data_IF_095979880477
#
_entry.id   IF_095979880477
#
_cell.length_a   1.000
_cell.length_b   1.000
_cell.length_c   1.000
_cell.angle_alpha   90.00
_cell.angle_beta   90.00
_cell.angle_gamma   90.00
#
_symmetry.space_group_name_H-M   'P 1'
#
loop_
_entity.id
_entity.type
_entity.pdbx_description
1 polymer ?
#
# COMPACT_ATOMS: atom_id res chain seq x y z
N UNK A 1 12.57 21.38 -7.64
CA UNK A 1 12.96 20.06 -8.40
C UNK A 1 11.53 18.95 -8.15
N UNK A 2 11.26 18.65 -6.75
CA UNK A 2 10.26 17.31 -5.94
C UNK A 2 8.99 17.40 -6.52
N UNK A 3 8.66 18.49 -6.71
CA UNK A 3 6.99 18.39 -7.25
C UNK A 3 7.05 17.26 -9.14
N UNK A 4 7.86 18.03 -9.52
CA UNK A 4 7.74 17.63 -10.92
C UNK A 4 8.02 16.00 -10.91
N UNK A 5 8.59 15.41 -10.16
CA UNK A 5 8.69 14.20 -10.01
C UNK A 5 8.43 13.54 -9.27
N UNK A 6 6.85 13.75 -8.53
CA UNK A 6 5.74 13.65 -7.73
C UNK A 6 4.90 13.10 -8.39
N UNK A 7 4.15 14.66 -9.96
CA UNK A 7 3.22 14.35 -10.42
C UNK A 7 3.47 13.07 -11.68
N UNK A 8 4.66 13.02 -12.06
CA UNK A 8 5.54 11.95 -13.28
C UNK A 8 4.64 10.72 -11.86
N UNK A 9 5.28 10.21 -11.01
CA UNK A 9 4.95 9.15 -10.09
C UNK A 9 3.44 8.96 -10.03
N UNK A 10 2.56 9.71 -9.34
CA UNK A 10 1.48 9.38 -9.25
C UNK A 10 0.48 9.38 -10.52
N UNK A 11 1.03 10.24 -11.99
CA UNK A 11 0.60 9.86 -13.07
C UNK A 11 0.77 8.06 -13.70
N UNK A 12 1.76 7.51 -12.97
CA UNK A 12 2.35 6.62 -13.51
C UNK A 12 1.26 5.20 -12.17
N UNK A 13 1.44 5.35 -11.49
CA UNK A 13 0.61 4.87 -10.16
C UNK A 13 -0.96 4.89 -10.63
N UNK A 14 -1.82 6.33 -10.58
CA UNK A 14 -3.18 6.28 -11.53
C UNK A 14 -2.85 4.98 -12.73
N UNK A 15 -2.22 5.44 -13.60
CA UNK A 15 -2.17 4.37 -15.12
C UNK A 15 -2.36 2.88 -14.92
N UNK A 16 -1.15 2.69 -13.81
CA UNK A 16 -1.62 0.95 -13.47
C UNK A 16 -3.00 0.63 -12.68
N UNK A 17 -2.81 1.65 -11.98
CA UNK A 17 -4.65 1.30 -11.02
C UNK A 17 -5.54 1.07 -12.66
N UNK A 18 -5.18 1.67 -13.54
CA UNK A 18 -6.36 1.69 -14.58
C UNK A 18 -6.04 0.12 -15.63
N UNK A 19 -5.41 0.23 -15.27
CA UNK A 19 -4.83 -1.35 -16.00
C UNK A 19 -5.28 -2.73 -15.01
N UNK A 20 -5.28 -2.29 -13.86
CA UNK A 20 -5.99 -3.07 -13.03
C UNK A 20 -7.55 -3.30 -12.90
N UNK A 21 -7.55 -2.10 -13.19
CA UNK A 21 -9.51 -2.06 -13.40
C UNK A 21 -10.11 -2.46 -14.51
N UNK A 22 -8.84 -2.64 -15.61
CA UNK A 22 -9.55 -2.50 -17.30
C UNK A 22 -8.96 -4.04 -17.35
N UNK A 23 -8.26 -4.96 -16.50
CA UNK A 23 -7.75 -6.39 -16.93
C UNK A 23 -7.24 -7.34 -15.60
N UNK A 24 -7.94 -7.86 -15.09
CA UNK A 24 -7.81 -8.93 -14.13
C UNK A 24 -6.50 -9.47 -14.21
N UNK A 25 -6.07 -9.91 -15.39
CA UNK A 25 -5.21 -10.85 -15.63
C UNK A 25 -3.92 -10.12 -15.36
N UNK A 26 -3.71 -8.98 -15.88
CA UNK A 26 -2.65 -7.63 -15.40
C UNK A 26 -2.76 -7.71 -13.69
N UNK A 27 -3.89 -7.13 -13.52
CA UNK A 27 -3.77 -7.12 -11.20
C UNK A 27 -2.93 -7.30 -11.00
N UNK A 28 -2.28 -9.02 -10.96
CA UNK A 28 -0.83 -9.72 -10.20
C UNK A 28 0.33 -8.72 -10.66
N UNK A 29 0.49 -8.58 -11.82
CA UNK A 29 1.57 -8.14 -12.10
C UNK A 29 1.53 -5.99 -11.83
N UNK A 30 0.40 -5.28 -11.80
CA UNK A 30 0.68 -4.28 -11.38
C UNK A 30 0.25 -4.43 -9.95
N UNK A 31 -0.20 -5.60 -9.21
CA UNK A 31 0.35 -5.58 -7.81
C UNK A 31 1.50 -5.50 -7.18
N UNK A 32 2.36 -6.79 -8.02
CA UNK A 32 3.71 -6.73 -7.69
C UNK A 32 4.49 -5.36 -7.90
N UNK A 33 4.26 -4.94 -8.73
CA UNK A 33 4.84 -3.40 -9.26
C UNK A 33 4.84 -2.73 -8.37
N UNK A 34 3.61 -2.33 -7.95
CA UNK A 34 3.06 -1.39 -6.75
C UNK A 34 3.47 -1.70 -5.34
N UNK A 35 3.57 -3.11 -5.26
CA UNK A 35 3.96 -3.60 -4.16
C UNK A 35 5.49 -3.38 -3.74
N UNK A 36 6.45 -3.31 -4.86
CA UNK A 36 8.06 -3.39 -4.62
C UNK A 36 8.07 -1.85 -4.91
N UNK A 37 7.38 -0.80 -5.58
CA UNK A 37 7.84 0.84 -5.46
C UNK A 37 6.93 1.02 -4.37
N UNK A 38 6.42 0.53 -3.58
CA UNK A 38 6.40 0.49 -2.04
C UNK A 38 7.52 0.39 -0.88
N UNK A 39 7.99 -0.68 -1.89
CA UNK A 39 8.96 -0.96 -0.73
C UNK A 39 10.08 -0.18 -0.53
N UNK A 40 10.61 -0.51 -2.06
CA UNK A 40 11.49 0.59 -2.42
C UNK A 40 11.70 2.13 -1.99
N UNK A 41 10.75 2.69 -1.45
CA UNK A 41 10.59 4.14 -1.63
C UNK A 41 10.08 4.46 -0.53
N UNK A 42 9.10 4.02 0.14
CA UNK A 42 8.69 3.49 1.70
C UNK A 42 10.02 3.44 2.63
N UNK A 43 10.60 4.28 2.95
CA UNK A 43 12.13 3.38 3.73
C UNK A 43 12.14 4.86 4.65
N UNK A 44 12.54 4.34 5.93
CA UNK A 44 12.41 5.37 6.92
C UNK A 44 13.22 6.47 6.60
N UNK A 45 13.11 7.50 7.06
CA UNK A 45 13.77 8.88 6.85
C UNK A 45 14.98 8.64 7.56
N UNK A 46 16.22 9.37 6.64
CA UNK A 46 17.56 9.29 7.47
C UNK A 46 17.62 10.07 8.64
N UNK A 47 16.75 10.76 9.24
CA UNK A 47 16.16 11.85 9.83
C UNK A 47 14.98 11.86 10.52
N UNK A 48 14.41 11.38 11.83
CA UNK A 48 13.15 11.60 12.36
C UNK A 48 13.23 13.17 12.28
N UNK A 49 11.76 13.03 11.88
CA UNK A 49 11.33 14.69 12.05
C UNK A 49 11.65 15.10 13.61
N UNK A 50 11.86 16.50 13.72
CA UNK A 50 12.07 16.98 14.68
C UNK A 50 10.55 17.00 15.88
N UNK A 51 9.62 16.88 15.24
CA UNK A 51 8.62 17.24 15.08
C UNK A 51 7.66 15.75 15.96
N UNK A 52 7.76 14.75 17.28
CA UNK A 52 7.19 14.01 17.24
C UNK A 52 5.39 14.33 17.66
N UNK A 53 4.91 15.25 17.26
CA UNK A 53 3.79 14.81 17.71
C UNK A 53 2.90 15.81 15.78
N UNK A 54 3.82 15.27 15.31
CA UNK A 54 2.89 15.43 13.64
C UNK A 54 3.10 14.38 12.89
N UNK A 55 2.16 13.23 13.13
CA UNK A 55 2.25 12.24 12.65
C UNK A 55 3.02 11.62 11.23
N UNK A 56 4.14 11.08 11.17
CA UNK A 56 4.64 11.05 9.84
C UNK A 56 3.68 10.34 9.02
N UNK A 57 3.13 11.16 7.64
CA UNK A 57 2.44 11.00 6.83
C UNK A 57 3.73 9.89 5.62
N UNK A 58 3.26 8.94 5.28
CA UNK A 58 3.93 8.68 3.94
C UNK A 58 4.21 9.49 2.92
N UNK A 59 5.12 9.66 1.82
CA UNK A 59 5.11 10.19 0.91
C UNK A 59 3.78 9.96 -0.42
N UNK A 60 3.09 11.75 -0.58
CA UNK A 60 1.66 11.36 -1.45
C UNK A 60 1.91 10.00 -2.31
N UNK A 61 2.86 10.08 -3.19
CA UNK A 61 2.78 8.74 -4.19
C UNK A 61 2.79 7.32 -3.38
N UNK A 62 3.80 7.23 -2.44
CA UNK A 62 3.31 5.68 -1.38
C UNK A 62 2.00 5.89 -0.68
N UNK A 63 1.22 6.83 -0.46
CA UNK A 63 -0.05 6.82 -0.34
C UNK A 63 -0.84 6.43 -1.33
N UNK A 64 -0.44 6.64 -2.38
CA UNK A 64 -1.49 6.31 -3.64
C UNK A 64 -1.17 4.97 -4.09
N UNK A 65 0.29 5.04 -4.18
CA UNK A 65 0.37 3.29 -4.24
C UNK A 65 -0.63 2.20 -3.43
N UNK A 66 -0.22 2.73 -1.79
CA UNK A 66 -1.42 1.86 -0.88
C UNK A 66 -3.25 1.89 -0.95
N UNK A 67 -3.39 3.17 -2.14
CA UNK A 67 -4.95 3.12 -1.95
C UNK A 67 -5.03 2.60 -3.32
N UNK A 68 -4.17 2.50 -4.17
CA UNK A 68 -4.49 1.58 -5.31
C UNK A 68 -4.40 -0.12 -5.02
N UNK A 69 -3.55 0.06 -4.28
CA UNK A 69 -3.48 -1.67 -4.05
C UNK A 69 -4.79 -2.01 -3.09
N UNK A 70 -4.72 -1.45 -2.09
CA UNK A 70 -6.15 -1.29 -1.33
C UNK A 70 -7.76 -1.08 -1.59
N UNK A 71 -7.67 -0.16 -2.32
CA UNK A 71 -8.89 0.23 -2.85
C UNK A 71 -9.94 -0.49 -2.59
N UNK A 72 -11.19 -0.07 -1.46
CA UNK A 72 -12.63 -0.60 -1.95
C UNK A 72 -13.45 -1.07 -3.16
N UNK A 73 -12.65 -0.42 -4.29
CA UNK A 73 -14.03 -0.03 -5.25
C UNK A 73 -13.85 -1.79 -6.28
N UNK A 74 -12.95 -2.33 -6.27
CA UNK A 74 -13.28 -3.58 -6.24
C UNK A 74 -14.23 -4.92 -5.81
N UNK A 75 -14.98 -4.40 -4.73
CA UNK A 75 -15.85 -5.15 -3.68
C UNK A 75 -17.41 -5.43 -4.12
N UNK A 76 -17.49 -4.10 -4.92
CA UNK A 76 -19.16 -4.07 -5.53
C UNK A 76 -19.47 -4.73 -6.60
N UNK A 77 -19.66 -6.16 -6.22
CA UNK A 77 -21.05 -6.34 -7.03
C UNK A 77 -20.85 -7.99 -7.65
N UNK A 78 -19.24 -8.23 -7.71
CA UNK A 78 -19.47 -9.52 -8.80
C UNK A 78 -19.25 -10.91 -7.55
N UNK A 79 -20.51 -11.77 -7.03
CA UNK A 79 -20.63 -12.92 -6.79
C UNK A 79 -20.39 -13.67 -7.64
N UNK A 80 -18.73 -14.04 -7.11
CA UNK A 80 -18.41 -15.52 -8.37
C UNK A 80 -17.34 -15.10 -9.81
N UNK A 81 -16.45 -14.22 -9.14
CA UNK A 81 -14.79 -14.78 -9.47
C UNK A 81 -13.95 -15.25 -8.30
N UNK A 82 -13.21 -16.06 -8.58
CA UNK A 82 -11.89 -15.95 -7.99
C UNK A 82 -11.12 -14.84 -8.48
N UNK A 83 -11.06 -13.75 -7.98
CA UNK A 83 -10.09 -12.43 -8.13
C UNK A 83 -9.11 -13.01 -7.82
N UNK A 84 -8.17 -13.37 -8.67
CA UNK A 84 -6.46 -13.83 -7.96
C UNK A 84 -6.55 -12.76 -6.59
N UNK A 85 -6.67 -13.29 -5.40
CA UNK A 85 -5.26 -13.79 -4.80
C UNK A 85 -3.78 -12.93 -4.83
N UNK A 86 -4.13 -11.98 -5.38
CA UNK A 86 -2.58 -11.10 -5.14
C UNK A 86 -2.35 -10.95 -3.97
N UNK A 87 -1.36 -11.27 -3.67
CA UNK A 87 -0.53 -11.00 -2.05
C UNK A 87 0.36 -9.70 -2.35
N UNK A 88 -0.10 -8.52 -1.22
CA UNK A 88 0.65 -7.05 -1.71
C UNK A 88 1.87 -7.51 -0.60
N UNK A 89 3.04 -7.81 -1.53
CA UNK A 89 3.93 -7.89 -0.12
C UNK A 89 4.92 -6.59 -0.06
N UNK A 90 4.76 -6.19 1.37
CA UNK A 90 4.98 -4.99 2.04
C UNK A 90 6.03 -5.32 2.78
N UNK A 91 6.69 -6.45 2.81
CA UNK A 91 7.45 -6.63 3.72
C UNK A 91 8.46 -5.67 3.84
N UNK A 92 9.17 -5.53 5.78
CA UNK A 92 9.77 -4.01 5.89
C UNK A 92 9.73 -3.06 4.93
N UNK A 93 8.54 -2.46 5.15
CA UNK A 93 8.02 -1.24 4.48
C UNK A 93 8.08 0.11 5.82
N UNK A 94 8.39 0.87 5.49
CA UNK A 94 8.19 2.18 6.89
C UNK A 94 7.05 2.54 6.04
N UNK A 95 5.77 1.87 6.55
CA UNK A 95 4.35 2.49 6.72
C UNK A 95 3.80 3.30 7.77
N UNK A 96 4.96 3.93 8.90
CA UNK A 96 4.69 4.40 10.00
C UNK A 96 3.64 6.25 9.90
N UNK A 97 2.59 5.86 10.25
CA UNK A 97 1.73 7.15 10.41
C UNK A 97 0.85 7.28 8.47
N UNK A 98 1.15 5.99 8.11
CA UNK A 98 0.22 5.21 6.78
C UNK A 98 -1.55 5.32 6.92
N UNK A 99 -2.12 6.13 5.96
CA UNK A 99 -3.46 6.14 5.90
C UNK A 99 -3.81 5.40 5.27
N UNK A 100 -4.70 3.99 5.83
CA UNK A 100 -4.63 3.09 5.92
C UNK A 100 -6.66 2.67 5.86
N UNK A 101 -7.07 3.92 6.59
CA UNK A 101 -8.66 3.90 6.94
C UNK A 101 -9.26 3.88 5.24
N UNK A 102 -10.33 2.58 5.84
CA UNK A 102 -11.21 1.98 4.32
C UNK A 102 -10.22 0.84 3.11
N UNK A 103 -9.11 1.03 4.01
CA UNK A 103 -8.34 -0.17 2.96
C UNK A 103 -8.93 -1.45 3.69
N UNK A 104 -10.25 -1.79 2.97
CA UNK A 104 -11.04 -2.79 2.90
C UNK A 104 -10.85 -4.47 3.13
N UNK A 105 -8.93 -4.66 2.41
CA UNK A 105 -8.49 -5.78 1.89
C UNK A 105 -7.25 -5.98 2.64
N UNK A 106 -6.72 -5.70 3.49
CA UNK A 106 -5.76 -5.92 4.08
C UNK A 106 -5.31 -7.60 4.24
N UNK A 107 -6.27 -8.46 4.15
CA UNK A 107 -5.93 -9.91 4.73
C UNK A 107 -4.83 -10.99 3.50
N UNK A 108 -4.80 -10.02 2.57
CA UNK A 108 -3.60 -10.98 1.84
C UNK A 108 -2.31 -9.85 1.73
N UNK A 109 -2.11 -9.38 2.59
CA UNK A 109 -0.60 -8.27 2.39
C UNK A 109 0.06 -9.16 3.35
N UNK A 110 1.63 -9.31 3.32
CA UNK A 110 2.61 -9.36 3.76
C UNK A 110 3.04 -8.42 4.10
N UNK A 111 2.85 -8.11 5.26
CA UNK A 111 3.58 -6.90 6.50
C UNK A 111 4.58 -7.76 7.34
N UNK A 112 5.39 -8.40 7.13
CA UNK A 112 6.46 -8.87 7.60
C UNK A 112 7.74 -7.50 8.31
N UNK A 113 7.80 -7.39 9.34
CA UNK A 113 8.39 -6.63 9.87
C UNK A 113 8.56 -4.60 9.28
N UNK A 114 6.97 -5.02 8.53
CA UNK A 114 6.63 -3.71 8.42
C UNK A 114 6.69 -2.62 9.50
N UNK A 115 7.18 -1.29 9.65
CA UNK A 115 6.77 0.17 10.78
C UNK A 115 5.15 0.39 10.31
N UNK A 116 4.49 -0.14 11.27
CA UNK A 116 3.06 0.37 10.54
C UNK A 116 2.99 1.56 11.93
N UNK A 117 3.88 1.72 12.65
CA UNK A 117 3.34 3.31 13.93
C UNK A 117 2.98 3.62 13.61
N UNK A 118 2.00 4.22 14.46
CA UNK A 118 0.97 5.19 14.03
C UNK A 118 -0.09 5.68 13.09
N UNK A 119 0.14 4.11 12.25
CA UNK A 119 -0.67 4.32 10.93
C UNK A 119 -2.16 4.32 11.01
N UNK A 120 -3.04 5.07 10.22
CA UNK A 120 -4.71 4.90 10.56
C UNK A 120 -4.68 3.32 10.13
N UNK A 121 -5.74 3.19 10.64
CA UNK A 121 -6.04 1.13 10.21
C UNK A 121 -7.78 1.03 10.43
N UNK A 122 -8.32 2.41 10.49
CA UNK A 122 -9.93 2.48 11.03
C UNK A 122 -10.57 1.79 9.57
N UNK A 123 -11.00 0.77 10.24
CA UNK A 123 -12.27 -0.07 9.46
C UNK A 123 -11.33 -0.99 8.77
N UNK A 124 -9.73 -1.33 8.43
CA UNK A 124 -9.14 -2.18 7.93
C UNK A 124 -9.42 -3.64 8.37
N UNK A 125 -9.42 -4.62 6.99
CA UNK A 125 -9.33 -5.94 7.42
C UNK A 125 -8.12 -6.59 7.49
N UNK A 126 -7.42 -7.03 8.62
CA UNK A 126 -6.44 -7.63 8.53
C UNK A 126 -6.04 -8.94 9.26
N UNK A 127 -7.54 -9.46 8.75
CA UNK A 127 -8.06 -10.54 9.36
C UNK A 127 -6.91 -12.16 9.07
N UNK A 128 -6.15 -11.99 8.09
CA UNK A 128 -5.43 -12.73 7.58
C UNK A 128 -3.84 -12.39 6.98
N UNK A 129 -3.68 -10.96 7.08
CA UNK A 129 -2.70 -10.25 6.98
C UNK A 129 -1.18 -10.98 7.71
N UNK A 130 -0.35 -11.21 6.90
CA UNK A 130 1.11 -12.03 7.54
C UNK A 130 1.87 -10.91 8.25
N UNK A 131 1.16 -10.61 9.62
CA UNK A 131 2.74 -9.64 10.65
C UNK A 131 3.69 -10.62 11.32
N UNK A 132 4.54 -10.45 10.06
CA UNK A 132 5.95 -11.02 10.65
C UNK A 132 6.37 -11.01 11.68
N UNK A 133 6.27 -12.35 12.64
CA UNK A 133 7.08 -12.47 13.74
C UNK A 133 8.67 -12.24 13.87
N UNK A 134 9.02 -11.43 14.89
CA UNK A 134 10.40 -10.77 14.94
C UNK A 134 11.13 -11.64 14.71
N UNK A 135 11.98 -12.19 14.30
CA UNK A 135 13.28 -13.02 14.07
C UNK A 135 13.43 -12.94 15.56
N UNK A 136 13.95 -14.19 16.43
CA UNK A 136 13.96 -14.49 17.37
C UNK A 136 15.57 -13.90 17.92
#
# INVERSE_FOLDING_TARGET
MGEKSLEIRLGGIYALQRIMQDSTRDEPTVVNVLSAYVRTHATAPKRPPKNTFLRPTPAADIQAALNVLFSPSLSSGSVTTKHATTHADLTGAYLRGADLEGAADLRRADLGGADLGGADLGGADLGAARLGGVPT
#
